data_IF_988004502651
#
_entry.id   IF_988004502651
#
_cell.length_a   1.000
_cell.length_b   1.000
_cell.length_c   1.000
_cell.angle_alpha   90.00
_cell.angle_beta   90.00
_cell.angle_gamma   90.00
#
_symmetry.space_group_name_H-M   'P 1'
#
loop_
_entity.id
_entity.type
_entity.pdbx_description
1 polymer ?
#
# COMPACT_ATOMS: atom_id res chain seq x y z
N UNK A 1 -10.35 11.57 -15.47
CA UNK A 1 -10.53 10.62 -14.51
C UNK A 1 -9.83 9.23 -15.46
N UNK A 2 -8.94 8.91 -14.72
CA UNK A 2 -8.23 7.57 -15.19
C UNK A 2 -8.99 6.50 -14.46
N UNK A 3 -9.38 4.90 -15.16
CA UNK A 3 -10.15 4.08 -14.61
C UNK A 3 -8.90 3.20 -13.75
N UNK A 4 -8.56 2.48 -12.93
CA UNK A 4 -7.72 1.28 -12.48
C UNK A 4 -8.10 -0.02 -13.48
N UNK A 5 -9.33 0.00 -13.57
CA UNK A 5 -9.24 -1.35 -14.93
C UNK A 5 -8.61 -0.94 -16.22
N UNK A 6 -8.93 0.31 -16.76
CA UNK A 6 -8.11 0.58 -17.90
C UNK A 6 -6.83 0.73 -18.02
N UNK A 7 -6.32 1.46 -16.39
CA UNK A 7 -5.21 1.18 -16.15
C UNK A 7 -4.73 -1.23 -16.51
N UNK A 8 -5.17 -1.18 -16.04
CA UNK A 8 -5.14 -3.09 -15.82
C UNK A 8 -5.10 -3.35 -17.18
N UNK A 9 -6.20 -3.37 -18.04
CA UNK A 9 -6.11 -3.37 -19.53
C UNK A 9 -5.01 -2.78 -20.27
N UNK A 10 -4.39 -1.82 -20.25
CA UNK A 10 -2.90 -0.93 -20.97
C UNK A 10 -1.96 -1.97 -19.71
N UNK A 11 -1.82 -2.26 -19.16
CA UNK A 11 -0.60 -2.85 -18.82
C UNK A 11 -0.72 -4.68 -18.93
N UNK A 12 -1.69 -4.98 -19.16
CA UNK A 12 -2.29 -6.35 -19.15
C UNK A 12 -2.93 -6.41 -20.12
N UNK A 13 -2.70 -6.41 -21.38
CA UNK A 13 -3.21 -6.70 -23.01
C UNK A 13 -4.16 -8.17 -22.99
N UNK A 14 -3.14 -8.65 -22.62
CA UNK A 14 -3.51 -10.45 -22.26
C UNK A 14 -4.49 -10.89 -21.25
N UNK A 15 -4.92 -10.56 -20.31
CA UNK A 15 -5.92 -10.71 -18.95
C UNK A 15 -6.76 -11.76 -19.09
N UNK A 16 -7.29 -11.83 -20.63
CA UNK A 16 -8.22 -12.96 -20.62
C UNK A 16 -7.31 -14.73 -20.36
N UNK A 17 -6.10 -14.39 -20.66
CA UNK A 17 -5.07 -15.26 -20.63
C UNK A 17 -4.49 -15.71 -18.80
N UNK A 18 -5.20 -15.00 -18.11
CA UNK A 18 -4.91 -15.22 -16.35
C UNK A 18 -6.10 -16.25 -16.00
N UNK A 19 -5.92 -16.90 -14.78
CA UNK A 19 -6.48 -17.79 -14.22
C UNK A 19 -8.24 -16.54 -14.38
N UNK A 20 -8.88 -18.04 -13.91
CA UNK A 20 -10.34 -16.83 -13.71
C UNK A 20 -10.78 -15.95 -12.13
N UNK A 21 -9.31 -16.50 -11.61
CA UNK A 21 -9.57 -16.07 -10.35
C UNK A 21 -8.13 -15.02 -10.24
N UNK A 22 -7.68 -14.73 -11.14
CA UNK A 22 -6.95 -13.34 -11.05
C UNK A 22 -7.13 -12.09 -11.12
N UNK A 23 -6.74 -11.33 -9.51
CA UNK A 23 -6.83 -10.11 -9.34
C UNK A 23 -7.22 -9.38 -10.73
N UNK A 24 -5.87 -8.95 -11.43
CA UNK A 24 -6.72 -8.26 -12.59
C UNK A 24 -7.64 -8.85 -13.28
N UNK A 25 -7.56 -9.80 -13.61
CA UNK A 25 -8.64 -10.25 -14.72
C UNK A 25 -10.00 -9.70 -14.29
N UNK A 26 -10.07 -10.16 -13.31
CA UNK A 26 -11.68 -9.58 -12.23
C UNK A 26 -11.98 -8.72 -11.90
N UNK A 27 -10.73 -7.64 -11.65
CA UNK A 27 -11.02 -5.83 -11.51
C UNK A 27 -11.75 -5.88 -13.16
N UNK A 28 -11.07 -6.10 -13.62
CA UNK A 28 -11.17 -5.71 -15.81
C UNK A 28 -12.66 -6.05 -15.57
N UNK A 29 -13.12 -7.39 -15.48
CA UNK A 29 -14.31 -7.56 -15.89
C UNK A 29 -15.50 -7.29 -15.38
N UNK A 30 -15.40 -7.31 -13.67
CA UNK A 30 -16.30 -6.77 -12.87
C UNK A 30 -16.65 -5.11 -13.09
N UNK A 31 -16.00 -4.58 -13.76
CA UNK A 31 -15.91 -3.09 -13.56
C UNK A 31 -16.23 -2.47 -12.42
N UNK A 32 -15.52 -3.38 -11.25
CA UNK A 32 -15.86 -2.59 -9.86
C UNK A 32 -15.25 -1.29 -10.15
N UNK A 33 -15.65 0.00 -8.59
CA UNK A 33 -15.49 1.11 -8.20
C UNK A 33 -13.92 1.04 -8.47
N UNK A 34 -13.31 2.21 -8.98
CA UNK A 34 -12.43 2.84 -9.03
C UNK A 34 -11.60 3.38 -7.78
N UNK A 35 -11.46 2.85 -6.72
CA UNK A 35 -11.00 3.74 -5.51
C UNK A 35 -10.16 4.26 -5.80
N UNK A 36 -9.16 4.45 -6.78
CA UNK A 36 -7.80 4.83 -7.63
C UNK A 36 -8.09 6.07 -8.00
N UNK A 37 -8.99 6.03 -8.91
CA UNK A 37 -9.17 7.01 -9.82
C UNK A 37 -8.54 8.66 -9.89
N UNK A 38 -8.54 8.92 -8.30
CA UNK A 38 -8.20 10.09 -7.81
C UNK A 38 -6.67 10.10 -7.86
N UNK A 39 -5.84 9.08 -7.57
CA UNK A 39 -4.80 8.66 -7.45
C UNK A 39 -3.88 8.36 -8.86
N UNK A 40 -4.51 8.15 -9.26
CA UNK A 40 -4.35 7.84 -11.03
C UNK A 40 -3.81 9.25 -11.79
N UNK A 41 -4.82 9.97 -11.60
CA UNK A 41 -5.08 11.29 -12.23
C UNK A 41 -3.79 12.13 -11.58
N UNK A 42 -3.50 12.08 -10.34
CA UNK A 42 -2.81 12.55 -9.35
C UNK A 42 -1.57 12.28 -9.99
N UNK A 43 -0.95 10.92 -10.74
CA UNK A 43 0.39 10.49 -10.74
C UNK A 43 0.51 10.72 -12.58
N UNK A 44 -0.88 10.62 -12.80
CA UNK A 44 -0.83 10.88 -14.36
C UNK A 44 -0.22 12.17 -14.60
N UNK A 45 -1.25 13.23 -13.97
CA UNK A 45 -0.22 14.70 -14.17
C UNK A 45 0.92 15.12 -13.53
N UNK A 46 1.07 14.61 -12.71
CA UNK A 46 2.54 14.62 -12.41
C UNK A 46 3.93 14.36 -13.30
N UNK A 47 3.55 13.50 -14.28
CA UNK A 47 3.91 12.36 -15.57
C UNK A 47 4.78 11.34 -14.66
N UNK A 48 4.27 10.59 -14.00
CA UNK A 48 4.70 9.62 -13.29
C UNK A 48 4.45 8.10 -13.70
N UNK A 49 3.34 8.28 -14.66
CA UNK A 49 2.48 7.40 -15.03
C UNK A 49 3.14 6.28 -15.62
N UNK A 50 4.23 6.53 -16.39
CA UNK A 50 5.15 5.38 -17.11
C UNK A 50 5.68 3.81 -16.04
N UNK A 51 6.72 4.97 -15.21
CA UNK A 51 6.70 4.39 -13.71
C UNK A 51 6.08 3.64 -13.21
N UNK A 52 4.69 4.31 -12.93
CA UNK A 52 4.02 3.45 -12.26
C UNK A 52 3.20 1.91 -12.87
N UNK A 53 3.38 2.40 -14.14
CA UNK A 53 2.92 1.00 -14.92
C UNK A 53 4.37 0.19 -15.21
N UNK A 54 5.54 0.32 -15.02
CA UNK A 54 6.32 -0.20 -14.67
C UNK A 54 6.56 -1.13 -13.23
N UNK A 55 6.33 -0.35 -12.50
CA UNK A 55 5.92 -0.48 -11.05
C UNK A 55 5.00 -2.06 -10.82
N UNK A 56 3.73 -1.40 -11.36
CA UNK A 56 2.56 -2.20 -12.04
C UNK A 56 2.78 -3.84 -12.73
N UNK A 57 3.81 -3.83 -13.67
CA UNK A 57 4.30 -5.16 -14.37
C UNK A 57 5.00 -5.81 -13.47
N UNK A 58 5.95 -5.45 -12.54
CA UNK A 58 7.17 -5.91 -11.89
C UNK A 58 6.43 -6.16 -10.70
N UNK A 59 4.73 -6.00 -10.52
CA UNK A 59 3.97 -6.83 -9.34
C UNK A 59 3.29 -8.51 -9.58
N UNK A 60 3.18 -8.36 -11.35
CA UNK A 60 1.84 -9.29 -11.88
C UNK A 60 3.49 -10.92 -12.20
N UNK A 61 2.47 -11.69 -11.65
CA UNK A 61 3.44 -13.12 -12.38
C UNK A 61 3.68 -13.69 -13.74
N UNK A 62 2.97 -12.55 -14.34
CA UNK A 62 2.69 -12.60 -15.80
C UNK A 62 3.91 -12.23 -15.90
N UNK A 63 4.96 -11.43 -15.54
CA UNK A 63 6.26 -10.81 -15.61
C UNK A 63 7.12 -11.89 -15.42
N UNK A 64 6.88 -12.95 -14.42
CA UNK A 64 7.71 -14.14 -13.66
C UNK A 64 7.18 -15.13 -13.71
N UNK A 65 7.15 -16.53 -14.49
CA UNK A 65 6.63 -17.32 -13.95
C UNK A 65 7.59 -18.33 -12.62
N UNK A 66 6.63 -17.98 -11.63
CA UNK A 66 7.10 -18.83 -10.00
C UNK A 66 6.41 -20.10 -10.82
N UNK A 67 6.91 -21.11 -10.67
CA UNK A 67 7.22 -22.69 -10.90
C UNK A 67 6.46 -23.12 -8.77
N UNK A 68 5.43 -22.94 -8.56
CA UNK A 68 4.70 -23.41 -7.37
C UNK A 68 4.69 -23.09 -6.41
N UNK A 69 4.32 -20.93 -6.19
CA UNK A 69 4.17 -20.09 -5.83
C UNK A 69 2.78 -19.46 -6.21
N UNK A 70 1.80 -20.39 -6.91
CA UNK A 70 0.16 -20.19 -7.76
C UNK A 70 -0.89 -19.67 -6.53
N UNK A 71 -0.73 -20.07 -4.85
CA UNK A 71 -1.70 -19.04 -3.97
C UNK A 71 -1.36 -18.05 -3.45
N UNK A 72 -0.26 -17.87 -3.04
CA UNK A 72 0.19 -16.47 -2.27
C UNK A 72 0.69 -15.41 -2.64
N UNK A 73 1.48 -15.29 -3.72
CA UNK A 73 2.08 -14.16 -4.71
C UNK A 73 1.36 -13.77 -5.08
N UNK A 74 -0.08 -13.43 -5.34
CA UNK A 74 -0.87 -12.92 -6.04
C UNK A 74 -1.51 -11.47 -5.81
N UNK A 75 -1.62 -11.51 -4.46
CA UNK A 75 -2.46 -10.25 -3.69
C UNK A 75 -1.35 -9.56 -2.95
N UNK A 76 -0.10 -9.69 -2.20
CA UNK A 76 0.52 -9.08 -1.30
C UNK A 76 1.35 -7.76 -2.54
N UNK A 77 1.50 -8.51 -3.57
CA UNK A 77 2.20 -7.31 -4.95
C UNK A 77 1.91 -5.85 -5.48
N UNK A 78 -0.16 -6.41 -5.52
CA UNK A 78 -0.90 -5.21 -5.66
C UNK A 78 -0.88 -4.65 -4.91
N UNK A 79 -1.14 -4.91 -3.54
CA UNK A 79 -1.48 -4.75 -2.55
C UNK A 79 -0.06 -3.28 -2.02
N UNK A 80 1.28 -3.80 -2.55
CA UNK A 80 1.88 -2.67 -2.38
C UNK A 80 2.02 -1.52 -3.58
N UNK A 81 1.85 -2.00 -4.78
CA UNK A 81 1.48 -1.17 -5.39
C UNK A 81 0.57 -0.07 -5.15
N UNK A 82 -0.79 -0.87 -5.07
CA UNK A 82 -2.07 0.47 -4.49
C UNK A 82 -1.35 1.38 -3.49
N UNK A 83 -0.61 0.93 -2.45
CA UNK A 83 -0.18 1.66 -1.12
C UNK A 83 1.18 2.83 -1.54
N UNK A 84 1.94 2.37 -2.83
CA UNK A 84 2.68 3.12 -2.94
C UNK A 84 1.69 4.11 -3.89
N UNK A 85 0.74 3.92 -4.90
CA UNK A 85 0.20 5.06 -5.43
C UNK A 85 -0.17 6.06 -4.29
N UNK A 86 -1.29 5.29 -3.38
CA UNK A 86 -1.84 6.48 -2.32
C UNK A 86 -0.66 7.00 -1.73
N UNK A 87 0.37 7.05 -0.95
CA UNK A 87 1.54 7.48 -0.86
C UNK A 87 2.08 8.64 -1.51
N UNK A 88 2.09 8.25 -2.97
CA UNK A 88 2.58 9.15 -4.20
C UNK A 88 1.51 10.19 -3.60
N UNK A 89 0.13 10.26 -3.88
CA UNK A 89 -0.96 11.53 -3.98
C UNK A 89 -0.99 11.99 -2.85
N UNK A 90 -0.77 11.38 -1.49
CA UNK A 90 -0.60 12.04 -0.14
C UNK A 90 0.07 12.88 -0.53
N UNK A 91 1.95 12.42 -1.12
CA UNK A 91 2.57 13.45 -0.87
C UNK A 91 2.21 14.64 -1.81
N UNK A 92 2.49 14.49 -2.76
CA UNK A 92 1.58 15.16 -3.85
C UNK A 92 1.04 16.09 -3.25
N UNK A 93 -0.41 15.92 -2.36
CA UNK A 93 -1.22 17.07 -2.54
C UNK A 93 -1.52 17.70 -1.11
N UNK A 94 -1.44 16.51 -0.48
CA UNK A 94 -1.34 17.02 1.00
C UNK A 94 -0.01 16.98 1.75
N UNK A 95 1.10 16.12 2.14
CA UNK A 95 2.16 16.40 1.95
C UNK A 95 3.06 17.28 1.77
N UNK A 96 2.55 17.91 0.57
CA UNK A 96 3.37 18.84 -0.45
C UNK A 96 4.59 18.48 -0.58
N UNK A 97 5.16 18.09 -1.10
CA UNK A 97 6.23 17.66 -0.66
C UNK A 97 7.47 17.69 -2.06
N UNK A 98 6.83 18.68 -3.11
CA UNK A 98 7.55 18.72 -4.26
C UNK A 98 7.41 17.77 -5.18
N UNK A 99 8.09 17.24 -6.15
CA UNK A 99 8.37 16.16 -6.87
C UNK A 99 8.28 15.32 -7.07
N UNK A 100 7.41 14.23 -6.60
CA UNK A 100 7.79 13.08 -6.08
C UNK A 100 7.76 12.38 -7.48
N UNK A 101 8.63 11.16 -7.43
CA UNK A 101 8.95 9.70 -8.51
C UNK A 101 8.69 8.69 -7.54
N UNK A 102 8.71 7.49 -8.51
CA UNK A 102 8.88 6.52 -8.18
C UNK A 102 10.34 5.63 -8.25
N UNK A 103 10.96 4.65 -7.56
CA UNK A 103 12.40 4.34 -7.95
C UNK A 103 12.15 2.94 -8.30
N UNK A 104 13.21 2.53 -8.89
CA UNK A 104 13.52 1.42 -8.86
C UNK A 104 13.92 0.25 -7.92
N UNK A 105 13.07 -0.36 -7.35
CA UNK A 105 13.54 -2.01 -6.27
C UNK A 105 14.84 -2.25 -5.89
N UNK A 106 15.37 -2.11 -4.91
CA UNK A 106 16.13 -2.99 -4.15
C UNK A 106 17.02 -1.91 -3.49
N UNK A 107 16.69 -1.79 -2.24
CA UNK A 107 17.54 -1.02 -1.43
C UNK A 107 17.22 0.35 -1.45
N UNK A 108 16.44 0.97 -2.40
CA UNK A 108 16.12 2.60 -2.64
C UNK A 108 14.73 2.97 -1.71
N UNK A 109 13.90 4.11 -1.88
CA UNK A 109 13.01 4.59 -1.19
C UNK A 109 11.77 3.42 -2.39
N UNK A 110 10.56 3.45 -1.83
CA UNK A 110 9.54 3.02 -2.55
C UNK A 110 9.13 4.32 -3.68
N UNK A 111 9.39 5.85 -2.87
CA UNK A 111 9.10 7.30 -4.00
C UNK A 111 10.23 8.22 -2.95
N UNK A 112 10.38 9.25 -4.37
CA UNK A 112 11.53 10.10 -3.88
C UNK A 112 11.28 11.55 -4.14
N UNK A 113 11.80 12.53 -3.32
CA UNK A 113 11.08 13.66 -3.99
C UNK A 113 12.24 14.97 -3.97
N UNK A 114 12.39 14.85 -5.55
CA UNK A 114 13.70 15.79 -5.90
C UNK A 114 15.14 15.51 -5.22
N UNK A 115 15.03 14.20 -4.67
CA UNK A 115 16.21 13.08 -3.89
C UNK A 115 16.37 14.13 -2.61
N UNK A 116 15.31 14.95 -2.32
CA UNK A 116 15.58 15.04 -0.60
C UNK A 116 14.84 14.56 0.36
N UNK A 117 13.46 14.06 0.33
CA UNK A 117 12.86 13.58 0.73
C UNK A 117 12.65 11.64 0.79
N UNK A 118 13.31 10.82 1.49
CA UNK A 118 12.90 9.43 1.08
C UNK A 118 11.67 8.96 1.86
N UNK A 119 10.32 8.49 0.76
CA UNK A 119 9.22 7.73 1.08
C UNK A 119 8.97 5.86 1.07
N UNK A 120 8.97 5.50 2.20
CA UNK A 120 8.51 4.02 1.89
C UNK A 120 6.80 4.43 2.41
N UNK A 121 6.43 3.19 1.34
CA UNK A 121 4.68 3.07 1.54
C UNK A 121 4.73 1.46 2.00
N UNK A 122 3.98 1.33 3.25
CA UNK A 122 3.95 -0.19 4.09
C UNK A 122 2.69 -0.09 4.46
N UNK A 123 2.23 -1.68 4.01
CA UNK A 123 0.74 -2.26 4.74
C UNK A 123 0.79 -2.33 5.82
N UNK A 124 -0.23 -2.12 6.74
CA UNK A 124 -0.68 -2.63 8.49
C UNK A 124 -1.74 -3.48 7.42
N UNK A 125 -1.87 -4.57 7.05
CA UNK A 125 -2.94 -5.53 7.09
C UNK A 125 -2.91 -7.21 7.93
N UNK A 126 -3.42 -8.06 7.75
CA UNK A 126 -3.13 -9.09 8.18
C UNK A 126 -3.05 -10.32 6.54
N UNK A 127 -2.61 -9.87 6.28
CA UNK A 127 -1.75 -10.45 5.10
C UNK A 127 -1.92 -12.24 5.16
N UNK A 128 -1.30 -12.81 6.53
CA UNK A 128 -1.64 -14.34 6.57
C UNK A 128 -3.16 -14.91 6.76
N UNK A 129 -3.95 -14.31 7.27
CA UNK A 129 -5.33 -14.53 7.27
C UNK A 129 -6.07 -13.54 6.43
N UNK A 130 -5.94 -13.10 5.84
CA UNK A 130 -6.77 -12.52 4.47
C UNK A 130 -6.32 -13.44 3.20
N UNK A 131 -4.75 -13.87 3.56
CA UNK A 131 -4.85 -15.20 2.54
C UNK A 131 -5.38 -16.13 2.56
N UNK A 132 -5.30 -16.51 4.70
CA UNK A 132 -6.55 -17.72 4.57
C UNK A 132 -7.49 -17.85 4.06
N UNK A 133 -8.09 -16.67 4.51
CA UNK A 133 -9.75 -16.36 3.89
C UNK A 133 -9.94 -16.63 2.42
N UNK A 134 -9.10 -15.88 1.75
CA UNK A 134 -9.15 -16.06 0.37
C UNK A 134 -9.30 -17.23 -0.12
N UNK A 135 -7.96 -17.79 0.30
CA UNK A 135 -7.64 -19.38 0.18
C UNK A 135 -9.19 -20.23 0.20
N UNK A 136 -9.76 -20.04 1.23
CA UNK A 136 -11.09 -20.51 1.79
C UNK A 136 -12.19 -20.34 0.90
N UNK A 137 -11.89 -19.00 0.64
CA UNK A 137 -13.38 -18.84 -0.76
C UNK A 137 -13.51 -19.46 -2.10
N UNK A 138 -11.67 -19.09 -2.31
CA UNK A 138 -11.40 -19.87 -3.55
C UNK A 138 -11.51 -21.75 -2.82
N UNK A 139 -11.55 -22.33 -2.40
CA UNK A 139 -11.35 -23.54 -2.29
C UNK A 139 -12.95 -24.08 -1.89
N UNK A 140 -14.02 -22.96 -2.02
CA UNK A 140 -15.52 -22.94 -2.25
C UNK A 140 -15.97 -22.69 -3.30
N UNK A 141 -15.30 -22.44 -4.42
CA UNK A 141 -16.24 -22.28 -5.73
C UNK A 141 -16.57 -20.67 -5.24
N UNK A 142 -15.96 -20.23 -4.56
CA UNK A 142 -16.37 -18.43 -4.70
C UNK A 142 -15.17 -17.43 -5.43
N UNK A 143 -15.59 -16.50 -5.34
CA UNK A 143 -14.60 -15.50 -6.03
C UNK A 143 -13.83 -14.95 -4.09
N UNK A 144 -12.40 -14.67 -4.90
CA UNK A 144 -11.67 -14.05 -3.63
C UNK A 144 -12.12 -12.74 -3.09
N UNK A 145 -11.19 -12.10 -2.15
CA UNK A 145 -11.67 -10.68 -1.87
C UNK A 145 -10.48 -9.90 -2.70
N UNK A 146 -11.27 -9.20 -3.65
CA UNK A 146 -10.56 -8.23 -4.51
C UNK A 146 -9.53 -6.82 -4.22
N UNK A 147 -9.75 -6.01 -2.81
CA UNK A 147 -10.04 -5.15 -2.89
C UNK A 147 -11.11 -4.25 -3.90
N UNK A 148 -11.44 -3.17 -2.29
CA UNK A 148 -11.39 -3.01 -1.21
C UNK A 148 -11.65 -5.02 -0.28
N UNK A 149 -10.34 -5.24 0.45
CA UNK A 149 -10.65 -6.84 1.18
C UNK A 149 -11.55 -6.35 2.55
N UNK A 150 -12.23 -7.32 2.37
CA UNK A 150 -13.45 -6.84 3.60
C UNK A 150 -12.92 -6.44 4.86
N UNK A 151 -13.52 -5.67 5.68
CA UNK A 151 -12.95 -5.12 7.10
C UNK A 151 -12.80 -6.60 8.00
N UNK A 152 -11.65 -6.66 8.65
CA UNK A 152 -11.57 -7.53 9.69
C UNK A 152 -11.51 -6.63 10.86
N UNK A 153 -12.30 -6.55 12.26
CA UNK A 153 -12.48 -5.78 12.76
C UNK A 153 -11.57 -6.69 13.87
N UNK A 154 -10.74 -5.73 14.51
CA UNK A 154 -9.65 -6.02 15.37
C UNK A 154 -10.27 -5.95 16.78
N UNK A 155 -9.95 -6.31 17.97
CA UNK A 155 -10.67 -6.71 19.37
C UNK A 155 -9.08 -5.77 20.16
N UNK A 156 -9.70 -5.14 20.95
CA UNK A 156 -8.60 -4.74 21.81
C UNK A 156 -7.30 -5.49 21.73
N UNK A 157 -7.37 -7.26 22.13
CA UNK A 157 -6.14 -8.12 22.24
C UNK A 157 -5.44 -7.91 20.92
N UNK A 158 -5.30 -7.76 19.47
CA UNK A 158 -4.82 -7.19 18.84
C UNK A 158 -4.66 -6.15 18.69
N UNK A 159 -4.32 -5.01 19.11
CA UNK A 159 -3.68 -3.87 18.43
C UNK A 159 -2.03 -3.92 18.99
N UNK A 160 -1.64 -4.88 20.32
CA UNK A 160 -0.58 -5.51 20.20
C UNK A 160 0.13 -5.90 19.36
N UNK A 161 -0.42 -7.04 18.60
CA UNK A 161 0.65 -7.28 17.29
C UNK A 161 0.50 -6.40 15.85
N UNK A 162 -0.30 -5.54 16.10
CA UNK A 162 -0.49 -4.40 14.98
C UNK A 162 0.39 -3.44 15.58
N UNK A 163 0.68 -3.23 16.52
CA UNK A 163 1.88 -1.86 17.00
C UNK A 163 3.19 -2.71 17.06
N UNK A 164 3.48 -4.13 17.34
CA UNK A 164 4.52 -4.55 16.47
C UNK A 164 4.78 -4.68 15.20
N UNK A 165 4.06 -5.16 14.22
CA UNK A 165 4.02 -5.07 13.02
C UNK A 165 4.62 -3.12 12.56
N UNK A 166 3.72 -2.30 13.05
CA UNK A 166 3.89 -0.72 12.87
C UNK A 166 5.97 -0.56 13.36
N UNK A 167 5.63 -1.24 14.07
CA UNK A 167 7.46 -0.85 14.65
C UNK A 167 8.82 -1.81 13.98
N UNK A 168 8.07 -2.91 13.69
CA UNK A 168 8.69 -3.79 12.46
C UNK A 168 8.86 -2.72 11.32
N UNK A 169 8.08 -2.41 10.86
CA UNK A 169 8.51 -2.01 9.65
C UNK A 169 9.02 -0.68 9.57
N UNK A 170 8.78 0.22 10.60
CA UNK A 170 9.18 0.98 10.72
C UNK A 170 11.18 1.30 10.81
N UNK A 171 11.53 -0.26 11.62
CA UNK A 171 12.88 -0.21 11.86
C UNK A 171 13.41 -0.44 10.88
N UNK A 172 12.30 -1.65 9.46
CA UNK A 172 13.13 -1.59 8.69
C UNK A 172 13.20 -0.63 7.54
N UNK A 173 12.44 0.06 7.30
CA UNK A 173 12.59 1.65 6.47
C UNK A 173 13.51 2.66 7.36
N UNK A 174 13.90 2.67 8.33
CA UNK A 174 15.28 3.04 9.09
C UNK A 174 16.51 2.40 8.45
N UNK A 175 16.18 1.03 8.67
CA UNK A 175 18.21 0.30 8.22
C UNK A 175 18.00 0.63 6.71
N UNK A 176 17.06 0.67 5.97
CA UNK A 176 17.30 1.09 4.40
C UNK A 176 17.36 2.50 4.61
N UNK A 177 17.38 3.25 5.01
CA UNK A 177 17.53 4.59 4.98
C UNK A 177 18.97 4.63 5.46
N UNK A 178 19.18 4.39 6.41
CA UNK A 178 20.76 4.40 7.03
C UNK A 178 21.78 3.58 6.38
N UNK A 179 21.39 2.62 5.43
CA UNK A 179 22.03 1.88 4.33
C UNK A 179 22.68 2.99 2.86
N UNK A 180 21.79 4.62 3.33
CA UNK A 180 22.28 5.11 2.30
C UNK A 180 23.66 6.26 2.23
N UNK A 181 24.33 6.46 1.56
CA UNK A 181 25.15 7.40 1.78
C UNK A 181 24.87 8.70 2.03
N UNK A 182 24.08 8.93 1.94
CA UNK A 182 23.57 10.43 1.82
C UNK A 182 22.08 10.41 2.75
N UNK A 183 22.18 10.96 4.17
CA UNK A 183 20.98 11.14 4.96
C UNK A 183 19.77 11.61 4.13
N UNK A 184 18.49 11.46 4.04
CA UNK A 184 17.32 12.14 3.79
C UNK A 184 16.69 12.04 4.78
N UNK A 185 15.81 13.11 5.31
CA UNK A 185 14.41 13.08 5.76
C UNK A 185 13.21 11.92 5.17
N UNK A 186 12.95 11.21 6.35
CA UNK A 186 12.24 9.86 5.73
C UNK A 186 11.04 10.40 6.11
N UNK A 187 10.32 9.66 5.56
CA UNK A 187 8.60 9.64 5.55
C UNK A 187 8.23 7.65 5.32
N UNK A 188 7.33 7.85 6.17
CA UNK A 188 6.90 6.29 6.24
C UNK A 188 5.26 6.52 6.16
N UNK A 189 4.92 6.12 5.08
CA UNK A 189 3.46 6.22 4.48
C UNK A 189 2.39 4.59 5.01
N UNK A 190 1.69 4.89 5.92
CA UNK A 190 1.24 3.45 6.67
C UNK A 190 -0.31 3.11 5.84
N UNK A 191 -0.72 2.21 4.62
CA UNK A 191 -2.01 1.88 4.70
C UNK A 191 -2.49 1.11 5.74
N UNK A 192 -3.59 1.07 6.35
CA UNK A 192 -4.04 0.35 7.34
C UNK A 192 -5.25 -0.08 7.15
N UNK A 193 -5.87 -2.05 6.65
CA UNK A 193 -6.42 -2.52 5.84
C UNK A 193 -7.31 -3.27 6.71
N UNK A 194 -6.97 -3.07 8.40
CA UNK A 194 -7.93 -3.56 9.56
C UNK A 194 -9.11 -2.30 10.02
N UNK A 195 -10.52 -2.41 10.56
CA UNK A 195 -10.83 -1.93 11.23
C UNK A 195 -11.14 -2.26 12.63
N UNK A 196 -11.28 -1.38 13.59
CA UNK A 196 -11.69 -2.40 14.48
C UNK A 196 -12.94 -1.81 15.37
N UNK A 197 -13.12 -2.84 16.53
CA UNK A 197 -14.15 -3.15 16.88
C UNK A 197 -14.92 -1.80 17.48
N UNK A 198 -16.01 -1.26 16.98
CA UNK A 198 -16.68 -0.08 17.21
C UNK A 198 -16.18 0.14 18.59
N UNK A 199 -16.35 -0.98 20.28
CA UNK A 199 -15.59 -0.04 21.29
C UNK A 199 -14.33 0.23 21.75
N UNK A 200 -13.75 -0.33 20.27
CA UNK A 200 -12.29 0.05 20.32
C UNK A 200 -11.32 0.76 19.64
N UNK A 201 -11.84 0.97 18.62
CA UNK A 201 -11.22 1.87 17.85
C UNK A 201 -10.78 3.05 18.06
N UNK A 202 -11.58 3.96 18.73
CA UNK A 202 -10.73 5.53 18.94
C UNK A 202 -9.86 5.05 19.67
N UNK A 203 -9.60 4.32 21.09
CA UNK A 203 -8.91 4.18 21.93
C UNK A 203 -7.58 3.53 20.94
N UNK A 204 -7.44 2.75 19.79
CA UNK A 204 -6.63 1.82 18.89
C UNK A 204 -5.55 3.18 18.12
N UNK A 205 -6.69 3.94 17.52
CA UNK A 205 -6.52 4.98 16.90
C UNK A 205 -5.59 5.76 17.69
N UNK A 206 -6.02 6.50 18.88
CA UNK A 206 -5.23 7.05 20.05
C UNK A 206 -3.84 6.68 20.11
N UNK A 207 -3.85 5.31 20.12
CA UNK A 207 -2.55 4.19 20.63
C UNK A 207 -1.68 4.60 19.88
N UNK A 208 -1.75 4.12 18.24
CA UNK A 208 -0.96 4.40 16.88
C UNK A 208 -0.32 5.97 17.41
N UNK A 209 -1.23 6.53 16.93
CA UNK A 209 -1.09 8.33 17.17
C UNK A 209 0.42 8.64 18.49
N UNK A 210 -0.31 7.93 19.44
CA UNK A 210 0.64 7.99 20.77
C UNK A 210 2.18 7.28 20.26
N UNK A 211 1.78 6.08 19.54
CA UNK A 211 3.27 6.05 19.57
C UNK A 211 3.88 5.97 18.12
N UNK A 212 3.45 6.64 17.21
CA UNK A 212 3.88 7.40 15.74
C UNK A 212 4.59 8.77 16.24
N UNK A 213 3.82 9.84 17.41
CA UNK A 213 4.21 10.98 17.99
C UNK A 213 5.83 10.48 18.83
N UNK A 214 5.31 9.83 19.21
CA UNK A 214 6.97 8.88 20.01
C UNK A 214 7.91 8.74 19.16
N UNK A 215 7.50 8.10 17.94
CA UNK A 215 8.42 7.38 17.37
C UNK A 215 9.36 8.73 16.67
N UNK A 216 8.72 9.69 15.97
CA UNK A 216 8.01 11.23 15.39
C UNK A 216 9.72 12.05 16.00
N UNK A 217 9.61 12.01 17.82
CA UNK A 217 10.01 12.95 18.12
C UNK A 217 11.67 12.33 18.59
N UNK A 218 11.64 10.92 18.44
CA UNK A 218 13.26 10.52 18.53
C UNK A 218 13.84 10.64 17.39
N UNK A 219 13.40 10.44 16.78
CA UNK A 219 14.72 10.71 15.03
C UNK A 219 14.15 11.55 14.00
N UNK A 220 12.95 12.41 14.24
CA UNK A 220 12.69 12.79 13.36
C UNK A 220 11.52 12.25 12.05
N UNK A 221 11.58 11.32 12.48
CA UNK A 221 10.87 10.37 11.02
C UNK A 221 9.78 10.99 11.06
N UNK A 222 8.63 11.59 9.77
CA UNK A 222 7.45 11.53 9.27
C UNK A 222 6.93 10.36 9.05
N UNK A 223 5.64 9.85 10.00
CA UNK A 223 4.67 8.95 9.91
C UNK A 223 3.13 9.72 9.65
N UNK A 224 2.84 9.03 8.34
CA UNK A 224 1.61 9.33 7.82
C UNK A 224 0.90 7.44 8.24
N UNK A 225 -0.52 7.76 8.77
CA UNK A 225 -1.42 6.54 8.90
C UNK A 225 -2.97 7.01 8.16
N UNK A 226 -2.86 6.53 7.03
CA UNK A 226 -4.52 6.64 6.31
C UNK A 226 -5.18 4.94 6.74
N UNK A 227 -6.27 5.32 6.79
CA UNK A 227 -7.46 3.92 6.53
C UNK A 227 -7.40 3.90 5.14
N UNK A 228 -7.12 2.29 5.00
CA UNK A 228 -7.49 1.46 3.62
C UNK A 228 -6.87 3.31 2.51
N UNK A 229 -8.34 3.45 1.34
CA UNK A 229 -7.78 4.07 0.25
C UNK A 229 -8.26 5.63 0.98
N UNK A 230 -8.52 5.92 2.40
CA UNK A 230 -8.45 7.59 2.44
C UNK A 230 -6.84 8.27 2.90
N UNK A 231 -6.33 8.03 1.85
CA UNK A 231 -4.99 8.78 1.61
C UNK A 231 -5.36 10.40 1.60
N UNK A 232 -6.24 11.26 1.53
CA UNK A 232 -6.54 12.68 1.91
C UNK A 232 -6.79 12.91 3.19
N UNK A 233 -7.12 11.75 4.29
CA UNK A 233 -7.48 12.26 4.97
C UNK A 233 -6.60 11.16 6.16
N UNK A 234 -5.06 11.25 6.26
CA UNK A 234 -4.75 10.92 7.46
C UNK A 234 -5.18 10.79 9.15
N UNK A 235 -5.22 9.71 9.73
CA UNK A 235 -5.79 9.91 11.06
C UNK A 235 -4.36 10.37 12.08
N UNK A 236 -3.42 9.51 11.21
CA UNK A 236 -1.92 10.07 11.74
C UNK A 236 -1.02 10.25 10.75
N UNK A 237 -0.54 12.12 10.84
CA UNK A 237 -0.02 12.41 10.43
C UNK A 237 1.14 13.47 11.23
N UNK A 238 2.54 12.81 11.65
CA UNK A 238 3.01 13.65 12.47
C UNK A 238 4.39 14.80 11.81
N UNK A 239 3.35 16.16 11.59
CA UNK A 239 4.29 17.38 11.12
C UNK A 239 4.30 17.70 12.23
N UNK A 240 5.10 18.70 12.43
CA UNK A 240 5.40 19.94 13.35
C UNK A 240 4.63 20.72 13.24
#
# INVERSE_FOLDING_TARGET
MILLSDLFREVFPDYETFPEHCVIREAIESGERDFLSDVLSIIHDAGQMPEFKYRLRLTHPAGRIHPGELEDAWDDHLERMTTEGLAFAWACTIGNLGRVGFTDDNGTPDLVTDGKVWIEAKTLGHSQEMGSINRAQLAAGRRGYLLPSPVMEISNDGLAPVTKKFLDHLADARRKRDRQPVPMPLVVFYRVDFDFTLESREKAKQSLRATAQTEHRRDGVRIVMCHRYDWAEPFVDTID
#
